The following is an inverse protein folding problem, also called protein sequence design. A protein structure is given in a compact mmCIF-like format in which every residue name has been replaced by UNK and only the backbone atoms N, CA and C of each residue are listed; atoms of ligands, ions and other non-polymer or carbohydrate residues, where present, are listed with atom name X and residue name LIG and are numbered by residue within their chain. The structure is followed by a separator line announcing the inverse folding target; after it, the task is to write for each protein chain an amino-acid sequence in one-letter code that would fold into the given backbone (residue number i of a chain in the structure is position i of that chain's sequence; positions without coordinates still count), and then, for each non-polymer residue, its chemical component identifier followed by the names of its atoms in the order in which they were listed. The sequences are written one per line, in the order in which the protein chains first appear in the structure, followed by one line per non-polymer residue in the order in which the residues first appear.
data_IF_740068379490
#
_entry.id   IF_740068379490
#
_cell.length_a   1.000
_cell.length_b   1.000
_cell.length_c   1.000
_cell.angle_alpha   90.00
_cell.angle_beta   90.00
_cell.angle_gamma   90.00
#
_symmetry.space_group_name_H-M   'P 1'
#
loop_
_entity.id
_entity.type
_entity.pdbx_description
1 polymer ?
#
# COMPACT_ATOMS: atom_id res chain seq x y z
N UNK A 1 -3.03 58.02 -16.28
CA UNK A 1 -3.38 56.76 -15.07
C UNK A 1 -3.36 55.01 -15.80
N UNK A 2 -2.22 55.09 -15.31
CA UNK A 2 -0.93 53.84 -15.70
C UNK A 2 -1.84 52.89 -15.10
N UNK A 3 -2.48 51.85 -15.14
CA UNK A 3 -2.75 50.73 -14.49
C UNK A 3 -1.45 49.18 -14.27
N UNK A 4 -1.19 49.36 -13.53
CA UNK A 4 0.57 48.46 -13.29
C UNK A 4 -0.94 47.32 -13.65
N UNK A 5 -0.83 46.32 -14.69
CA UNK A 5 -0.76 45.09 -14.41
C UNK A 5 -0.31 44.13 -14.00
N UNK A 6 -1.09 43.42 -12.47
CA UNK A 6 -0.51 42.70 -11.74
C UNK A 6 0.75 41.62 -12.34
N UNK A 7 1.49 41.26 -12.42
CA UNK A 7 1.98 40.57 -13.11
C UNK A 7 1.53 39.09 -12.29
N UNK A 8 0.97 38.29 -13.26
CA UNK A 8 0.46 36.81 -13.23
C UNK A 8 1.88 36.01 -12.58
N UNK A 9 1.98 35.36 -11.58
CA UNK A 9 2.57 34.77 -10.75
C UNK A 9 2.09 33.36 -11.57
N UNK A 10 3.12 32.93 -13.02
CA UNK A 10 2.58 31.85 -13.37
C UNK A 10 3.66 30.58 -12.36
N UNK A 11 2.76 30.23 -11.34
CA UNK A 11 3.39 28.71 -10.94
C UNK A 11 3.16 27.89 -12.34
N UNK A 12 4.25 28.26 -13.20
CA UNK A 12 5.00 26.80 -13.31
C UNK A 12 4.54 25.74 -12.61
N UNK A 13 3.83 24.62 -12.34
CA UNK A 13 4.27 23.83 -11.40
C UNK A 13 5.59 22.63 -12.42
N UNK A 14 6.35 22.99 -11.57
CA UNK A 14 7.62 22.79 -12.31
C UNK A 14 7.30 20.94 -12.23
N UNK A 15 7.64 20.76 -13.58
CA UNK A 15 7.59 19.87 -14.59
C UNK A 15 8.32 18.81 -13.35
N UNK A 16 8.37 18.18 -12.30
CA UNK A 16 9.14 17.35 -11.59
C UNK A 16 9.72 16.30 -12.23
N UNK A 17 10.31 16.39 -12.68
CA UNK A 17 11.71 16.04 -13.33
C UNK A 17 12.51 14.69 -12.24
N UNK A 18 12.07 15.24 -11.27
CA UNK A 18 11.87 13.85 -10.22
C UNK A 18 11.29 12.85 -10.55
N UNK A 19 12.24 11.68 -11.09
CA UNK A 19 12.11 10.11 -11.16
C UNK A 19 10.95 9.20 -11.48
N UNK A 20 10.34 9.36 -12.70
CA UNK A 20 9.77 8.57 -13.28
C UNK A 20 10.18 6.95 -13.07
N UNK A 21 10.36 6.26 -12.28
CA UNK A 21 10.85 4.84 -12.05
C UNK A 21 10.14 4.03 -13.40
N UNK A 22 11.01 3.55 -14.30
CA UNK A 22 10.17 3.20 -15.64
C UNK A 22 9.35 2.04 -14.66
N UNK A 23 8.06 2.85 -15.37
CA UNK A 23 6.73 2.02 -15.26
C UNK A 23 6.78 0.27 -15.81
N UNK A 24 7.49 0.13 -16.37
CA UNK A 24 8.12 -1.40 -16.17
C UNK A 24 8.37 -2.18 -14.62
N UNK A 25 9.18 -1.26 -13.93
CA UNK A 25 9.65 -1.23 -12.73
C UNK A 25 8.67 -1.37 -11.99
N UNK A 26 8.48 -0.22 -11.53
CA UNK A 26 7.15 -0.26 -10.85
C UNK A 26 5.96 -1.49 -10.72
N UNK A 27 5.54 -1.84 -12.18
CA UNK A 27 4.63 -3.19 -12.16
C UNK A 27 5.37 -4.19 -11.92
N UNK A 28 6.69 -4.54 -12.18
CA UNK A 28 7.60 -5.55 -11.15
C UNK A 28 7.27 -5.73 -9.89
N UNK A 29 7.70 -4.36 -9.54
CA UNK A 29 7.43 -4.39 -8.06
C UNK A 29 6.09 -4.60 -7.57
N UNK A 30 5.24 -4.26 -8.12
CA UNK A 30 3.11 -4.53 -7.44
C UNK A 30 3.71 -6.31 -7.66
N UNK A 31 4.02 -6.73 -8.81
CA UNK A 31 3.45 -8.35 -9.47
C UNK A 31 4.10 -8.77 -8.39
N UNK A 32 6.08 -8.44 -8.24
CA UNK A 32 6.33 -9.03 -7.13
C UNK A 32 6.03 -9.47 -5.69
N UNK A 33 5.47 -8.28 -5.24
CA UNK A 33 4.77 -8.32 -4.14
C UNK A 33 3.37 -8.60 -3.58
N UNK A 34 2.67 -8.84 -5.11
CA UNK A 34 1.40 -9.55 -4.99
C UNK A 34 1.69 -11.19 -5.01
N UNK A 35 2.59 -11.67 -6.02
CA UNK A 35 2.62 -13.22 -5.63
C UNK A 35 3.97 -13.15 -3.79
N UNK A 36 4.33 -12.33 -3.01
CA UNK A 36 4.74 -12.39 -2.10
C UNK A 36 3.54 -12.86 -1.16
N UNK A 37 2.48 -11.72 -1.18
CA UNK A 37 1.52 -11.38 -0.19
C UNK A 37 0.52 -13.09 -0.60
N UNK A 38 0.45 -13.65 -2.14
CA UNK A 38 -0.38 -14.97 -2.28
C UNK A 38 0.29 -16.02 -1.35
N UNK A 39 2.05 -16.14 -1.66
CA UNK A 39 2.56 -17.17 -1.05
C UNK A 39 2.10 -17.48 0.42
N UNK A 40 2.07 -15.61 1.16
CA UNK A 40 1.77 -15.51 3.02
C UNK A 40 0.33 -15.78 2.96
N UNK A 41 -0.50 -15.71 2.16
CA UNK A 41 -1.93 -16.10 2.57
C UNK A 41 -2.35 -17.53 2.50
N UNK A 42 -1.18 -18.06 1.26
CA UNK A 42 -1.52 -19.80 1.49
C UNK A 42 -0.62 -20.34 2.64
N UNK A 43 0.38 -19.71 3.26
CA UNK A 43 1.21 -20.28 4.56
C UNK A 43 0.17 -20.01 5.28
N UNK A 44 -0.68 -19.08 5.76
CA UNK A 44 -1.55 -19.19 6.83
C UNK A 44 -3.05 -19.49 6.81
N UNK A 45 -3.60 -20.22 5.18
CA UNK A 45 -4.70 -20.63 4.74
C UNK A 45 -4.63 -22.33 5.27
N UNK A 46 -3.54 -23.10 4.76
CA UNK A 46 -2.84 -24.11 4.45
C UNK A 46 -2.08 -24.97 5.77
N UNK A 47 -1.28 -24.53 6.21
CA UNK A 47 -0.03 -24.40 7.05
C UNK A 47 -0.16 -23.55 8.20
N UNK A 48 -1.08 -23.31 8.90
CA UNK A 48 -0.49 -22.37 10.17
C UNK A 48 0.41 -22.54 11.21
N UNK A 49 1.50 -21.66 11.05
CA UNK A 49 2.06 -22.02 11.82
C UNK A 49 2.12 -22.55 13.42
N UNK A 50 2.56 -23.54 13.33
CA UNK A 50 2.03 -23.75 15.17
C UNK A 50 2.19 -23.17 15.93
N UNK A 51 1.00 -22.34 16.47
CA UNK A 51 1.24 -20.61 17.44
C UNK A 51 2.76 -20.63 17.81
N UNK A 52 3.18 -20.17 17.03
CA UNK A 52 4.77 -19.30 17.45
C UNK A 52 4.35 -18.36 18.40
N UNK A 53 4.68 -18.19 19.70
CA UNK A 53 4.12 -16.88 20.35
C UNK A 53 4.35 -15.86 19.63
N UNK A 54 5.41 -15.38 18.93
CA UNK A 54 5.07 -14.01 18.20
C UNK A 54 3.80 -13.71 17.12
N UNK A 55 2.71 -14.70 17.60
CA UNK A 55 1.84 -14.19 16.70
C UNK A 55 0.66 -13.86 17.80
N UNK A 56 0.66 -14.52 19.20
CA UNK A 56 -0.13 -14.15 20.01
C UNK A 56 -1.03 -12.87 20.46
N UNK A 57 -0.62 -11.91 20.26
CA UNK A 57 -1.23 -10.71 19.69
C UNK A 57 -2.36 -10.54 18.50
N UNK A 58 -1.60 -10.72 17.73
CA UNK A 58 -1.92 -10.54 16.41
C UNK A 58 -3.43 -11.67 16.59
N UNK A 59 -3.52 -12.96 17.00
CA UNK A 59 -4.36 -14.17 17.24
C UNK A 59 -5.79 -13.36 17.89
N UNK A 60 -4.86 -12.50 18.98
CA UNK A 60 -6.37 -11.71 19.50
C UNK A 60 -7.00 -11.10 18.94
N UNK A 61 -6.89 -10.25 17.69
CA UNK A 61 -7.85 -9.62 16.52
C UNK A 61 -8.15 -10.52 15.69
N UNK A 62 -7.55 -11.58 14.95
CA UNK A 62 -8.21 -12.38 13.87
C UNK A 62 -7.24 -13.60 14.11
N UNK A 63 -7.92 -15.03 13.75
CA UNK A 63 -7.23 -16.42 13.54
C UNK A 63 -6.10 -16.09 12.46
N UNK A 64 -4.89 -16.65 12.37
CA UNK A 64 -4.34 -16.98 11.35
C UNK A 64 -4.82 -16.93 10.30
N UNK A 65 -5.66 -18.18 10.20
CA UNK A 65 -6.86 -17.87 8.52
C UNK A 65 -7.30 -16.78 8.66
N UNK A 66 -7.96 -16.43 9.38
CA UNK A 66 -8.61 -14.81 8.91
C UNK A 66 -8.18 -13.99 9.09
N UNK A 67 -6.57 -14.29 9.07
CA UNK A 67 -5.63 -13.40 8.07
C UNK A 67 -4.90 -13.40 6.79
N UNK A 68 -5.29 -14.59 7.02
CA UNK A 68 -4.91 -15.52 5.15
C UNK A 68 -6.21 -14.66 4.41
N UNK A 69 -7.32 -15.02 4.87
CA UNK A 69 -8.36 -14.66 4.11
C UNK A 69 -8.43 -12.85 3.51
N UNK A 70 -8.30 -12.08 4.56
CA UNK A 70 -8.19 -10.97 4.33
C UNK A 70 -6.78 -10.42 3.52
N UNK A 71 -5.51 -10.97 3.11
CA UNK A 71 -4.69 -10.66 2.39
C UNK A 71 -5.35 -11.00 1.20
N UNK A 72 -5.97 -12.31 1.14
CA UNK A 72 -6.76 -12.57 -0.17
C UNK A 72 -7.63 -12.12 -0.91
N UNK A 73 -8.70 -11.25 -0.09
CA UNK A 73 -9.20 -10.13 -0.39
C UNK A 73 -8.91 -8.98 -1.17
N UNK A 74 -7.68 -8.67 -0.12
CA UNK A 74 -7.22 -7.60 -0.55
C UNK A 74 -6.64 -7.93 -1.82
N UNK A 75 -5.80 -9.01 -2.37
CA UNK A 75 -5.13 -9.58 -3.56
C UNK A 75 -6.39 -9.17 -4.68
N UNK A 76 -7.31 -9.57 -3.95
CA UNK A 76 -8.89 -9.58 -5.30
C UNK A 76 -8.98 -8.48 -5.70
N UNK A 77 -9.30 -7.70 -4.38
CA UNK A 77 -9.29 -6.02 -4.99
C UNK A 77 -8.69 -5.24 -6.00
N UNK A 78 -6.93 -5.81 -5.57
CA UNK A 78 -5.84 -5.55 -6.27
C UNK A 78 -5.86 -6.12 -7.85
N UNK A 79 -5.82 -7.29 -8.24
CA UNK A 79 -6.17 -7.44 -9.37
C UNK A 79 -7.01 -7.44 -10.06
N UNK A 80 -8.74 -7.04 -9.58
CA UNK A 80 -9.79 -6.68 -10.48
C UNK A 80 -9.61 -5.42 -10.58
N UNK A 81 -8.83 -4.49 -10.09
CA UNK A 81 -8.89 -2.99 -10.17
C UNK A 81 -7.73 -2.70 -10.97
N UNK A 82 -6.85 -3.40 -10.74
CA UNK A 82 -5.68 -3.55 -12.19
C UNK A 82 -6.02 -4.15 -13.39
N UNK A 83 -6.99 -5.40 -13.57
CA UNK A 83 -7.27 -5.82 -14.60
C UNK A 83 -8.60 -4.75 -15.43
N UNK A 84 -9.16 -4.34 -14.67
CA UNK A 84 -10.75 -3.36 -14.90
C UNK A 84 -9.95 -2.01 -15.18
N UNK A 85 -8.58 -1.98 -14.62
CA UNK A 85 -7.71 0.08 -14.94
C UNK A 85 -8.81 0.74 -14.10
N UNK A 86 -9.78 -0.01 -13.36
CA UNK A 86 -10.40 1.09 -11.81
C UNK A 86 -9.15 1.87 -11.16
N UNK A 87 -9.17 3.19 -11.19
CA UNK A 87 -8.15 3.56 -10.46
C UNK A 87 -8.39 3.58 -8.82
N UNK A 88 -9.79 3.39 -8.45
CA UNK A 88 -10.40 3.21 -6.70
C UNK A 88 -10.36 1.62 -6.42
N UNK A 89 -10.27 0.99 -6.92
CA UNK A 89 -10.32 -0.14 -6.49
C UNK A 89 -8.63 -0.69 -6.26
N UNK A 90 -7.70 0.17 -7.57
CA UNK A 90 -5.73 -0.38 -6.69
C UNK A 90 -5.68 0.43 -5.66
N UNK A 91 -6.43 1.68 -5.26
CA UNK A 91 -5.90 2.34 -4.31
C UNK A 91 -6.39 1.62 -3.07
N UNK A 92 -7.65 0.41 -2.98
CA UNK A 92 -7.95 -0.03 -2.34
C UNK A 92 -7.23 -1.27 -1.73
N UNK A 93 -7.01 -1.49 -2.92
CA UNK A 93 -6.28 -3.21 -2.69
C UNK A 93 -5.15 -2.75 -2.63
N UNK A 94 -4.83 -1.69 -2.60
CA UNK A 94 -2.99 -1.05 -2.02
C UNK A 94 -2.85 -0.95 -0.41
N UNK A 95 -4.37 0.03 0.01
CA UNK A 95 -4.67 0.43 1.24
C UNK A 95 -4.85 -0.92 1.94
N UNK A 96 -5.96 -1.86 1.80
CA UNK A 96 -6.18 -2.91 2.02
C UNK A 96 -4.75 -4.01 2.65
N UNK A 97 -4.31 -3.66 1.60
CA UNK A 97 -2.89 -5.03 2.09
C UNK A 97 -1.88 -4.20 2.66
N UNK A 98 -1.53 -2.36 2.74
CA UNK A 98 -1.12 -1.75 3.56
C UNK A 98 -1.45 -2.04 5.05
N UNK A 99 -2.87 -1.96 5.67
CA UNK A 99 -3.44 -1.95 6.61
C UNK A 99 -3.28 -3.04 7.11
N UNK A 100 -3.55 -4.62 6.67
CA UNK A 100 -3.13 -5.73 6.88
C UNK A 100 -1.72 -6.11 7.50
N UNK A 101 -0.82 -5.46 6.63
CA UNK A 101 0.68 -5.60 7.09
C UNK A 101 0.82 -4.70 7.93
N UNK A 102 0.50 -3.73 8.13
CA UNK A 102 0.73 -3.03 9.04
C UNK A 102 0.70 -3.22 10.87
N UNK A 103 -0.51 -4.11 10.76
CA UNK A 103 -1.48 -4.54 11.75
C UNK A 103 -0.40 -5.90 12.27
N UNK A 104 -0.36 -6.83 11.67
CA UNK A 104 0.86 -7.93 11.47
C UNK A 104 2.57 -7.32 12.12
N UNK A 105 2.56 -6.47 11.33
CA UNK A 105 4.25 -5.96 11.47
C UNK A 105 3.88 -5.47 12.80
N UNK A 106 2.70 -4.40 13.43
CA UNK A 106 2.90 -3.80 14.86
C UNK A 106 2.85 -4.44 16.22
N UNK A 107 1.80 -5.99 15.69
CA UNK A 107 1.98 -7.07 16.68
C UNK A 107 3.21 -7.57 16.88
N UNK A 108 3.73 -8.15 15.85
CA UNK A 108 4.99 -8.67 16.12
C UNK A 108 5.95 -7.97 16.58
N UNK A 109 6.07 -6.54 15.87
CA UNK A 109 6.88 -5.91 17.02
C UNK A 109 6.94 -5.43 18.49
N UNK A 110 5.75 -5.57 18.46
CA UNK A 110 4.73 -5.26 20.06
C UNK A 110 5.56 -6.41 20.88
N UNK A 111 5.26 -7.69 20.38
CA UNK A 111 5.73 -8.82 20.88
C UNK A 111 7.14 -8.70 21.42
N UNK A 112 8.15 -8.38 20.17
CA UNK A 112 9.80 -8.60 20.50
C UNK A 112 10.03 -7.41 21.48
N UNK A 113 9.23 -6.17 21.57
CA UNK A 113 9.26 -5.27 22.79
C UNK A 113 9.16 -5.38 23.72
N UNK A 114 8.06 -6.77 23.98
CA UNK A 114 8.00 -6.60 25.16
C UNK A 114 8.11 -7.80 26.14
N UNK A 115 8.57 -9.02 24.96
CA UNK A 115 9.54 -10.15 25.38
C UNK A 115 10.57 -10.04 24.92
N UNK A 116 11.60 -9.87 25.73
CA UNK A 116 13.64 -9.82 25.69
C UNK A 116 13.78 -11.11 24.94
N UNK A 117 12.85 -11.71 24.49
CA UNK A 117 13.44 -13.10 23.34
C UNK A 117 13.88 -12.34 22.22
N UNK A 118 15.38 -12.70 22.49
CA UNK A 118 16.41 -12.95 21.39
C UNK A 118 16.50 -14.42 21.25
N UNK A 119 16.85 -15.01 20.15
CA UNK A 119 17.05 -13.89 18.72
C UNK A 119 15.92 -13.99 17.58
N UNK A 120 15.86 -12.81 17.03
CA UNK A 120 14.92 -12.52 15.95
C UNK A 120 14.85 -13.10 14.77
N UNK A 121 13.96 -14.10 14.05
CA UNK A 121 13.61 -14.67 13.06
C UNK A 121 14.20 -14.11 11.94
N UNK A 122 15.08 -13.22 11.81
CA UNK A 122 15.73 -12.66 10.55
C UNK A 122 14.63 -11.96 9.68
N UNK A 123 15.24 -12.10 8.17
CA UNK A 123 14.38 -11.87 7.59
C UNK A 123 11.97 -12.22 7.49
N UNK A 124 12.46 -13.05 7.69
CA UNK A 124 11.08 -13.84 7.62
C UNK A 124 10.27 -13.49 9.35
N UNK A 125 11.02 -12.35 10.22
CA UNK A 125 10.32 -11.70 11.00
C UNK A 125 9.48 -10.49 10.47
N UNK A 126 9.24 -9.24 11.36
CA UNK A 126 8.83 -8.15 11.33
C UNK A 126 9.17 -7.38 10.04
N UNK A 127 10.61 -7.38 9.57
CA UNK A 127 11.24 -6.70 8.66
C UNK A 127 10.86 -7.21 7.22
N UNK A 128 10.45 -8.57 7.31
CA UNK A 128 9.63 -8.71 5.97
C UNK A 128 8.25 -7.93 5.57
N UNK A 129 7.49 -7.56 6.57
CA UNK A 129 6.07 -7.29 6.40
C UNK A 129 6.42 -6.07 6.40
N UNK A 130 7.51 -5.21 6.71
CA UNK A 130 7.90 -3.66 7.02
C UNK A 130 8.06 -3.26 5.65
N UNK A 131 8.53 -3.74 4.88
CA UNK A 131 8.96 -3.89 3.33
C UNK A 131 7.33 -4.16 2.46
N UNK A 132 6.94 -4.92 2.86
CA UNK A 132 5.23 -4.94 2.12
C UNK A 132 4.19 -3.94 2.99
N UNK A 133 4.76 -3.53 3.58
CA UNK A 133 3.58 -2.62 4.19
C UNK A 133 4.39 -1.13 3.38
N UNK A 134 5.11 -0.65 3.63
CA UNK A 134 5.77 0.62 3.45
C UNK A 134 5.61 0.90 1.40
N UNK A 135 5.60 -0.06 0.92
CA UNK A 135 5.37 -0.26 -0.77
C UNK A 135 4.26 -0.35 -0.61
N UNK A 136 3.15 -0.88 -0.18
CA UNK A 136 1.58 -0.47 -0.44
C UNK A 136 1.28 0.33 -0.17
N UNK A 137 1.43 0.80 1.27
CA UNK A 137 1.24 2.53 1.62
C UNK A 137 1.80 3.60 1.00
N UNK A 138 2.72 3.45 0.35
CA UNK A 138 3.28 4.54 -0.57
C UNK A 138 2.89 4.32 -1.90
N UNK A 139 2.33 3.23 -2.41
CA UNK A 139 1.29 3.11 -3.64
C UNK A 139 0.43 3.57 -3.45
N UNK A 140 0.01 3.21 -2.40
CA UNK A 140 -2.01 3.95 -2.04
C UNK A 140 -1.30 5.08 -1.78
N UNK A 141 -0.68 6.10 -1.27
CA UNK A 141 -0.62 7.31 -1.13
C UNK A 141 -0.25 8.01 -2.61
N UNK A 142 0.31 7.14 -3.35
CA UNK A 142 0.23 7.73 -5.04
C UNK A 142 -0.80 7.58 -5.49
N UNK A 143 -1.68 6.74 -5.41
CA UNK A 143 -3.04 6.98 -6.17
C UNK A 143 -4.23 7.98 -5.18
N UNK A 144 -3.59 8.42 -3.99
CA UNK A 144 -4.33 9.84 -3.71
C UNK A 144 -4.27 10.71 -4.62
N UNK A 145 -2.68 11.10 -4.79
CA UNK A 145 -2.12 12.45 -5.42
C UNK A 145 -2.89 12.16 -7.03
N UNK A 146 -2.77 10.82 -7.91
CA UNK A 146 -3.42 10.41 -9.39
C UNK A 146 -4.70 11.17 -9.28
N UNK A 147 -6.09 10.92 -8.12
CA UNK A 147 -7.20 10.91 -7.84
C UNK A 147 -7.72 12.53 -7.53
N UNK A 148 -6.48 13.37 -6.89
CA UNK A 148 -6.87 14.88 -6.55
C UNK A 148 -6.44 15.71 -7.88
N UNK A 149 -5.48 15.31 -8.78
CA UNK A 149 -4.76 15.51 -10.22
C UNK A 149 -6.13 15.35 -10.63
N UNK A 150 -6.67 14.26 -10.96
CA UNK A 150 -8.22 14.26 -11.76
C UNK A 150 -9.09 15.19 -11.70
N UNK A 151 -9.45 15.10 -10.52
CA UNK A 151 -10.42 16.14 -9.63
C UNK A 151 -10.23 17.30 -10.28
N UNK A 152 -8.88 18.14 -10.14
CA UNK A 152 -8.66 19.28 -10.52
C UNK A 152 -8.96 19.45 -11.82
N UNK A 153 -8.15 18.63 -12.58
CA UNK A 153 -8.05 18.34 -14.38
C UNK A 153 -9.25 18.89 -14.43
N UNK A 154 -10.54 17.84 -13.51
CA UNK A 154 -12.22 17.99 -14.51
C UNK A 154 -13.04 19.22 -14.01
N UNK A 155 -12.62 19.86 -13.25
CA UNK A 155 -13.14 21.38 -12.50
C UNK A 155 -12.32 22.18 -13.90
N UNK A 156 -11.13 22.24 -13.89
CA UNK A 156 -10.82 23.58 -15.00
C UNK A 156 -11.24 23.38 -16.19
N UNK A 157 -11.60 21.98 -16.70
CA UNK A 157 -12.32 21.70 -17.92
C UNK A 157 -13.95 22.33 -17.99
N UNK A 158 -14.20 22.31 -16.83
CA UNK A 158 -15.82 22.57 -16.83
C UNK A 158 -15.75 24.38 -16.71
N UNK A 159 -15.27 25.11 -15.92
CA UNK A 159 -14.40 26.29 -15.77
C UNK A 159 -14.79 26.87 -17.12
N UNK A 160 -13.40 26.27 -18.31
CA UNK A 160 -13.49 26.67 -19.55
C UNK A 160 -14.51 26.93 -20.56
N UNK A 161 -15.51 26.04 -20.25
CA UNK A 161 -16.84 25.81 -21.28
C UNK A 161 -17.92 26.85 -20.79
N UNK A 162 -17.34 27.98 -19.63
CA UNK A 162 -18.41 28.79 -19.29
C UNK A 162 -18.00 30.35 -20.10
#
# INVERSE_FOLDING_TARGET
MTGKRAGAITWQRGGSRTRDLPAAFVRVLIIASMVQASQRALDYLTDPPITSTTYAIVEQLLTIQGWGWLIVASLTVLAVGMAGGWLLLRWLGHLMLALTYGTLMTGMYWQILSETSFPWDGLRGPGGLLLVFVLHALLAWRRTQDMQDAMVARDRRKGARQ
#
